data_IF_739793501460
#
_entry.id   IF_739793501460
#
_cell.length_a   1.000
_cell.length_b   1.000
_cell.length_c   1.000
_cell.angle_alpha   90.00
_cell.angle_beta   90.00
_cell.angle_gamma   90.00
#
_symmetry.space_group_name_H-M   'P 1'
#
loop_
_entity.id
_entity.type
_entity.pdbx_description
1 polymer ?
#
# COMPACT_ATOMS: atom_id res chain seq x y z
N UNK A 1 7.97 21.18 -10.57
CA UNK A 1 9.14 21.84 -9.27
C UNK A 1 9.23 20.38 -9.13
N UNK A 2 10.39 20.42 -9.18
CA UNK A 2 11.52 19.17 -9.13
C UNK A 2 10.78 18.59 -8.07
N UNK A 3 10.99 16.80 -7.83
CA UNK A 3 11.23 15.86 -6.77
C UNK A 3 12.27 16.57 -5.36
N UNK A 4 11.80 16.92 -4.23
CA UNK A 4 12.34 17.26 -3.10
C UNK A 4 13.24 16.38 -3.09
N UNK A 5 14.22 16.87 -1.79
CA UNK A 5 15.19 15.66 -1.29
C UNK A 5 14.65 15.62 -0.21
N UNK A 6 14.09 14.68 0.17
CA UNK A 6 13.64 13.41 1.39
C UNK A 6 14.77 13.05 2.28
N UNK A 7 15.95 13.33 2.21
CA UNK A 7 16.93 13.02 3.23
C UNK A 7 16.60 13.51 4.48
N UNK A 8 15.47 14.58 4.71
CA UNK A 8 15.52 15.06 5.53
C UNK A 8 13.68 15.07 5.08
N UNK A 9 13.10 14.18 6.56
CA UNK A 9 11.58 13.86 6.17
C UNK A 9 10.62 14.91 6.56
N UNK A 10 10.91 15.99 7.29
CA UNK A 10 10.06 16.83 7.70
C UNK A 10 9.04 17.16 6.79
N UNK A 11 8.16 17.88 6.87
CA UNK A 11 6.77 18.23 6.33
C UNK A 11 6.15 17.05 5.71
N UNK A 12 6.40 15.71 5.22
CA UNK A 12 6.89 14.36 4.69
C UNK A 12 4.93 14.10 4.94
N UNK A 13 4.57 13.86 6.45
CA UNK A 13 3.12 13.67 6.47
C UNK A 13 1.95 14.16 5.79
N UNK A 14 2.42 15.44 6.24
CA UNK A 14 1.30 16.35 4.96
C UNK A 14 1.35 15.62 3.64
N UNK A 15 2.55 16.25 2.87
CA UNK A 15 2.81 15.98 1.32
C UNK A 15 2.60 14.60 0.98
N UNK A 16 2.63 13.67 1.97
CA UNK A 16 2.07 11.94 1.95
C UNK A 16 0.51 11.95 1.15
N UNK A 17 -0.13 12.56 2.24
CA UNK A 17 -1.88 12.58 2.15
C UNK A 17 -2.19 13.53 1.17
N UNK A 18 -1.43 14.88 1.05
CA UNK A 18 -2.18 15.43 -0.13
C UNK A 18 -1.94 15.06 -1.51
N UNK A 19 -0.63 13.90 -1.60
CA UNK A 19 -0.16 13.64 -2.74
C UNK A 19 -1.14 11.98 -3.16
N UNK A 20 -1.59 11.40 -2.34
CA UNK A 20 -2.41 10.29 -2.18
C UNK A 20 -3.54 10.95 -2.41
N UNK A 21 -4.54 12.19 -2.27
CA UNK A 21 -5.44 12.88 -2.85
C UNK A 21 -5.16 13.64 -4.08
N UNK A 22 -4.10 13.94 -4.80
CA UNK A 22 -3.55 14.20 -6.19
C UNK A 22 -3.79 12.98 -7.12
N UNK A 23 -3.33 12.11 -6.29
CA UNK A 23 -3.24 10.55 -7.47
C UNK A 23 -4.79 9.95 -7.57
N UNK A 24 -5.38 10.42 -6.59
CA UNK A 24 -6.90 9.73 -6.69
C UNK A 24 -7.81 10.92 -7.48
N UNK A 25 -7.63 11.92 -7.68
CA UNK A 25 -8.50 12.92 -8.50
C UNK A 25 -7.89 12.60 -9.59
N UNK A 26 -6.51 12.77 -10.12
CA UNK A 26 -6.11 12.52 -11.41
C UNK A 26 -6.56 10.71 -11.94
N UNK A 27 -6.48 10.09 -10.92
CA UNK A 27 -7.77 8.80 -11.29
C UNK A 27 -8.90 8.28 -11.70
N UNK A 28 -9.29 9.03 -10.69
CA UNK A 28 -10.96 9.07 -11.28
C UNK A 28 -11.37 9.70 -12.15
N UNK A 29 -10.49 10.54 -12.66
CA UNK A 29 -10.82 10.89 -14.10
C UNK A 29 -10.58 10.44 -15.39
N UNK A 30 -9.45 9.70 -14.99
CA UNK A 30 -8.94 8.13 -16.45
C UNK A 30 -9.76 7.11 -15.90
N UNK A 31 -10.55 6.73 -15.12
CA UNK A 31 -11.22 5.07 -15.39
C UNK A 31 -11.66 5.13 -16.24
N UNK A 32 -12.05 3.78 -16.59
CA UNK A 32 -12.96 2.99 -17.32
C UNK A 32 -14.08 3.25 -16.79
N UNK A 33 -15.72 3.73 -17.51
CA UNK A 33 -17.10 3.26 -16.83
C UNK A 33 -17.18 1.62 -15.87
N UNK A 34 -17.21 1.85 -14.06
CA UNK A 34 -17.69 0.97 -13.53
C UNK A 34 -16.23 0.69 -12.32
N UNK A 35 -15.00 0.70 -13.30
CA UNK A 35 -13.99 0.79 -11.89
C UNK A 35 -14.53 2.22 -10.79
N UNK A 36 -13.92 1.87 -9.67
CA UNK A 36 -14.05 3.23 -8.39
C UNK A 36 -12.47 3.22 -7.75
N UNK A 37 -11.81 4.63 -7.48
CA UNK A 37 -11.09 4.17 -7.04
C UNK A 37 -11.46 5.11 -5.60
N UNK A 38 -10.54 4.80 -4.57
CA UNK A 38 -11.03 5.28 -3.08
C UNK A 38 -9.60 4.96 -2.74
N UNK A 39 -9.10 6.00 -1.23
CA UNK A 39 -8.10 5.39 -0.58
C UNK A 39 -8.64 4.95 1.31
N UNK A 40 -8.32 3.82 1.35
CA UNK A 40 -8.68 2.72 2.68
C UNK A 40 -7.30 2.12 3.08
N UNK A 41 -7.71 1.88 3.92
CA UNK A 41 -6.82 0.67 4.74
C UNK A 41 -6.95 -0.70 4.42
N UNK A 42 -6.60 -1.36 4.16
CA UNK A 42 -6.40 -2.92 3.59
C UNK A 42 -6.48 -3.63 4.90
N UNK A 43 -7.61 -4.03 5.41
CA UNK A 43 -7.74 -4.67 5.92
C UNK A 43 -6.69 -6.04 6.08
N UNK A 44 -6.00 -6.34 6.86
CA UNK A 44 -5.29 -8.01 6.73
C UNK A 44 -6.76 -8.84 7.04
N UNK A 45 -6.76 -9.87 6.04
CA UNK A 45 -8.09 -10.70 6.18
C UNK A 45 -9.23 -10.41 5.88
N UNK A 46 -10.30 -9.74 4.61
CA UNK A 46 -11.43 -10.26 4.70
C UNK A 46 -11.10 -11.48 3.65
N UNK A 47 -11.89 -12.80 4.66
CA UNK A 47 -12.92 -14.01 4.32
C UNK A 47 -13.71 -13.01 3.59
N UNK A 48 -14.43 -13.28 2.71
CA UNK A 48 -15.83 -13.44 1.61
C UNK A 48 -16.85 -12.57 2.57
N UNK A 49 -16.54 -11.44 2.49
CA UNK A 49 -17.53 -10.52 2.82
C UNK A 49 -18.60 -10.03 1.57
N UNK A 50 -19.48 -10.48 1.25
CA UNK A 50 -20.82 -10.24 0.40
C UNK A 50 -20.96 -8.55 0.42
N UNK A 51 -20.75 -7.62 0.02
CA UNK A 51 -20.96 -5.95 -0.34
C UNK A 51 -20.81 -5.67 1.11
N UNK A 52 -19.86 -3.91 0.65
CA UNK A 52 -19.92 -2.94 0.56
C UNK A 52 -19.71 -2.14 2.24
N UNK A 53 -18.46 -1.81 1.94
CA UNK A 53 -17.78 -0.38 3.28
C UNK A 53 -17.68 -1.09 4.25
N UNK A 54 -16.32 -0.92 4.71
CA UNK A 54 -16.06 -0.81 6.16
C UNK A 54 -16.40 0.36 6.90
N UNK A 55 -17.54 0.31 7.19
CA UNK A 55 -17.85 0.87 8.60
C UNK A 55 -17.37 0.63 9.96
N UNK A 56 -16.07 1.20 9.94
CA UNK A 56 -15.06 0.66 11.53
C UNK A 56 -16.09 0.98 12.67
N UNK A 57 -17.01 0.48 13.13
CA UNK A 57 -17.43 0.06 14.41
C UNK A 57 -16.35 -0.34 15.51
N UNK A 58 -16.17 0.57 16.15
CA UNK A 58 -14.85 0.17 17.52
C UNK A 58 -16.19 0.17 18.57
N UNK A 59 -16.21 -1.20 18.62
CA UNK A 59 -16.99 -1.69 20.40
C UNK A 59 -15.96 -0.99 21.37
N UNK A 60 -16.46 -0.06 21.94
CA UNK A 60 -15.87 0.06 23.19
C UNK A 60 -16.19 -0.31 24.02
N UNK A 61 -15.80 -1.18 24.84
CA UNK A 61 -16.47 -2.29 26.39
C UNK A 61 -16.32 -1.66 27.49
N UNK A 62 -16.88 -0.83 28.24
CA UNK A 62 -16.51 -0.10 29.61
C UNK A 62 -16.70 -1.59 30.51
N UNK A 63 -15.74 -1.81 31.49
CA UNK A 63 -15.75 -3.01 32.11
C UNK A 63 -16.16 -2.69 33.23
N UNK A 64 -17.31 -3.00 33.91
CA UNK A 64 -17.74 -2.85 35.05
C UNK A 64 -16.93 -3.74 36.32
N UNK A 65 -16.72 -3.57 37.55
CA UNK A 65 -15.66 -4.35 38.48
C UNK A 65 -16.53 -5.21 39.12
N UNK A 66 -16.61 -6.53 38.91
CA UNK A 66 -17.43 -7.52 40.00
C UNK A 66 -17.06 -8.69 39.96
N UNK A 67 -16.30 -8.66 41.17
CA UNK A 67 -15.43 -10.20 41.83
C UNK A 67 -16.62 -10.32 42.40
N UNK A 68 -16.47 -12.30 42.37
CA UNK A 68 -16.72 -13.13 42.85
C UNK A 68 -15.99 -14.24 42.81
N UNK A 69 -14.91 -14.89 43.25
CA UNK A 69 -14.47 -16.27 43.35
C UNK A 69 -15.56 -16.82 42.96
N UNK A 70 -15.56 -18.28 42.40
CA UNK A 70 -16.10 -19.31 42.07
C UNK A 70 -15.40 -20.52 41.56
N UNK A 71 -15.47 -21.81 42.42
CA UNK A 71 -14.60 -22.80 41.81
C UNK A 71 -15.08 -23.38 40.47
N UNK A 72 -14.42 -23.48 39.89
CA UNK A 72 -14.54 -24.05 37.83
C UNK A 72 -14.30 -25.32 38.02
N UNK A 73 -15.30 -26.19 37.88
CA UNK A 73 -14.72 -27.41 37.38
C UNK A 73 -14.32 -27.28 35.71
N UNK A 74 -13.62 -28.10 34.88
CA UNK A 74 -12.83 -27.61 33.81
C UNK A 74 -13.84 -27.81 32.59
N UNK A 75 -14.37 -26.85 32.32
CA UNK A 75 -14.87 -26.56 30.96
C UNK A 75 -14.30 -26.71 29.47
N UNK A 76 -14.36 -28.09 29.12
CA UNK A 76 -13.81 -28.69 27.58
C UNK A 76 -13.96 -27.04 26.69
N UNK A 77 -14.63 -26.66 26.64
CA UNK A 77 -14.99 -25.65 25.35
C UNK A 77 -14.34 -24.15 26.02
N UNK A 78 -13.42 -24.00 27.38
CA UNK A 78 -12.73 -22.79 27.57
C UNK A 78 -11.38 -22.51 26.79
N UNK A 79 -11.08 -21.50 26.76
CA UNK A 79 -9.73 -21.85 25.86
C UNK A 79 -8.87 -21.97 26.77
N UNK A 80 -7.76 -23.10 26.06
CA UNK A 80 -6.65 -22.92 26.75
C UNK A 80 -5.60 -22.15 27.36
N UNK A 81 -5.66 -20.86 27.47
CA UNK A 81 -4.97 -19.16 27.32
C UNK A 81 -5.99 -18.18 26.63
N UNK A 82 -6.04 -17.92 27.81
CA UNK A 82 -6.67 -16.31 27.66
C UNK A 82 -5.82 -15.18 27.42
N UNK A 83 -4.84 -14.51 26.46
CA UNK A 83 -4.15 -13.72 26.07
C UNK A 83 -4.85 -12.39 25.76
N UNK A 84 -3.76 -11.40 25.84
CA UNK A 84 -4.18 -10.04 25.26
C UNK A 84 -3.52 -9.78 24.30
N UNK A 85 -3.72 -9.94 22.93
CA UNK A 85 -3.29 -9.55 21.79
C UNK A 85 -3.38 -8.45 21.56
N UNK A 86 -2.05 -7.84 21.40
CA UNK A 86 -1.92 -5.97 20.82
C UNK A 86 -2.53 -6.29 19.26
N UNK A 87 -3.33 -6.11 18.40
CA UNK A 87 -3.06 -6.23 16.92
C UNK A 87 -2.88 -5.06 16.92
N UNK A 88 -2.17 -4.29 16.46
CA UNK A 88 -1.55 -2.87 15.62
C UNK A 88 -2.26 -3.05 14.32
N UNK A 89 -3.88 -2.34 14.46
CA UNK A 89 -4.07 -1.83 12.87
C UNK A 89 -2.83 -0.66 12.29
N UNK A 90 -2.38 -1.45 11.03
CA UNK A 90 -2.10 -0.92 10.22
C UNK A 90 -2.38 0.53 9.52
N UNK A 91 -2.45 2.21 10.02
CA UNK A 91 -3.24 3.13 9.91
C UNK A 91 -2.50 3.33 8.49
N UNK A 92 -1.99 2.71 7.58
CA UNK A 92 -1.43 3.44 6.63
C UNK A 92 -2.46 2.94 5.51
N UNK A 93 -2.91 3.91 4.77
CA UNK A 93 -3.73 4.03 4.06
C UNK A 93 -3.03 3.90 2.66
N UNK A 94 -3.67 3.46 1.06
CA UNK A 94 -3.54 3.31 -0.25
C UNK A 94 -4.28 3.62 -1.07
N UNK A 95 -4.31 3.78 -2.13
CA UNK A 95 -5.01 4.04 -2.91
C UNK A 95 -5.57 2.61 -3.77
N UNK A 96 -6.82 2.13 -3.71
CA UNK A 96 -7.60 0.75 -4.48
C UNK A 96 -8.44 1.34 -5.72
N UNK A 97 -8.13 0.44 -6.51
CA UNK A 97 -8.96 0.37 -7.65
C UNK A 97 -9.63 -0.73 -7.59
N UNK A 98 -10.82 -0.80 -8.15
CA UNK A 98 -12.06 -2.01 -7.64
C UNK A 98 -12.47 -1.95 -9.09
N UNK A 99 -12.76 -3.09 -9.03
CA UNK A 99 -13.90 -3.16 -10.77
C UNK A 99 -15.03 -4.23 -9.81
N UNK A 100 -16.30 -3.58 -9.66
CA UNK A 100 -17.21 -4.23 -9.21
C UNK A 100 -17.81 -4.80 -8.11
N UNK A 101 -16.65 -4.85 -6.80
CA UNK A 101 -16.41 -5.08 -5.30
C UNK A 101 -14.94 -6.17 -5.55
N UNK A 102 -14.68 -6.22 -6.55
CA UNK A 102 -12.94 -7.00 -6.62
C UNK A 102 -11.87 -5.72 -7.07
N UNK A 103 -10.91 -5.40 -6.10
CA UNK A 103 -9.60 -5.06 -5.86
C UNK A 103 -8.81 -5.55 -7.20
N UNK A 104 -8.42 -4.50 -7.77
CA UNK A 104 -7.73 -4.76 -9.13
C UNK A 104 -6.31 -4.31 -9.18
N UNK A 105 -6.49 -2.78 -8.74
CA UNK A 105 -4.97 -2.48 -8.57
C UNK A 105 -4.51 -1.63 -7.38
N UNK A 106 -3.60 -1.56 -6.50
CA UNK A 106 -2.99 -0.77 -5.64
C UNK A 106 -2.14 0.49 -5.88
N UNK A 107 -2.03 1.41 -5.26
CA UNK A 107 -1.22 2.06 -5.52
C UNK A 107 0.09 2.52 -3.92
N UNK A 108 0.67 2.29 -3.49
CA UNK A 108 1.55 2.63 -2.37
C UNK A 108 2.35 3.39 -2.18
N UNK A 109 2.14 4.57 -1.68
CA UNK A 109 3.52 5.72 -1.55
C UNK A 109 4.37 5.71 -0.24
N UNK A 110 5.48 4.99 -0.03
CA UNK A 110 6.23 5.23 1.10
C UNK A 110 6.18 5.92 2.16
N UNK A 111 5.66 5.90 3.36
CA UNK A 111 6.06 6.39 4.33
C UNK A 111 7.46 6.09 5.02
N UNK A 112 7.71 6.98 6.27
CA UNK A 112 9.29 6.29 6.72
C UNK A 112 8.87 5.81 7.86
N UNK A 113 7.63 5.23 8.34
CA UNK A 113 7.37 4.45 9.25
C UNK A 113 7.38 3.06 8.48
N UNK A 114 7.24 2.87 7.24
CA UNK A 114 7.34 1.48 6.37
C UNK A 114 8.76 1.28 6.87
N UNK A 115 10.07 1.72 7.11
CA UNK A 115 11.19 1.40 6.58
C UNK A 115 12.03 1.66 7.99
N UNK A 116 11.65 1.98 9.13
CA UNK A 116 11.97 2.38 10.52
C UNK A 116 12.34 1.54 11.22
N UNK A 117 12.16 0.29 11.14
CA UNK A 117 12.47 -1.29 12.16
C UNK A 117 11.85 -2.08 11.23
N UNK A 118 13.09 -3.16 11.41
CA UNK A 118 13.05 -4.26 10.61
C UNK A 118 11.63 -4.82 10.81
N UNK A 119 10.92 -5.40 11.74
CA UNK A 119 9.47 -5.72 11.39
C UNK A 119 8.38 -4.69 10.30
N UNK A 120 8.67 -3.59 10.37
CA UNK A 120 7.79 -2.60 9.38
C UNK A 120 8.26 -3.33 8.29
N UNK A 121 9.63 -3.24 7.78
CA UNK A 121 9.89 -3.20 6.58
C UNK A 121 9.27 -4.90 6.21
N UNK A 122 9.65 -5.92 7.06
CA UNK A 122 8.83 -6.78 6.25
C UNK A 122 7.62 -6.99 6.08
N UNK A 123 6.81 -6.52 7.17
CA UNK A 123 5.26 -6.30 7.35
C UNK A 123 5.04 -5.44 5.85
N UNK A 124 5.39 -4.65 5.61
CA UNK A 124 4.74 -3.75 4.41
C UNK A 124 5.22 -4.99 3.24
N UNK A 125 6.48 -4.99 3.67
CA UNK A 125 7.15 -6.27 2.07
C UNK A 125 6.12 -7.32 2.27
N UNK A 126 5.57 -7.97 3.15
CA UNK A 126 4.54 -8.81 3.26
C UNK A 126 3.24 -8.58 2.35
N UNK A 127 2.77 -6.95 2.66
CA UNK A 127 1.51 -6.42 1.98
C UNK A 127 1.81 -5.84 0.25
N UNK A 128 2.57 -5.86 0.15
CA UNK A 128 3.15 -5.51 -1.25
C UNK A 128 2.88 -7.05 -1.85
N UNK A 129 3.64 -7.69 -1.73
CA UNK A 129 3.82 -9.26 -1.82
C UNK A 129 1.98 -9.88 -2.13
N UNK A 130 1.40 -9.65 -1.36
CA UNK A 130 0.31 -10.27 -0.73
C UNK A 130 -0.70 -9.54 -2.00
N UNK A 131 -0.97 -8.15 -2.64
CA UNK A 131 -1.46 -7.56 -3.43
C UNK A 131 -0.61 -8.72 -5.28
N UNK A 132 0.35 -8.50 -5.30
CA UNK A 132 0.77 -9.30 -6.45
C UNK A 132 0.07 -11.09 -6.20
N UNK A 133 0.44 -11.67 -5.50
CA UNK A 133 0.34 -13.03 -5.07
C UNK A 133 -1.33 -13.26 -5.27
N UNK A 134 -2.40 -12.45 -5.07
CA UNK A 134 -3.59 -12.04 -5.14
C UNK A 134 -3.82 -11.44 -6.53
N UNK A 135 -2.71 -11.09 -7.88
CA UNK A 135 -3.72 -10.96 -8.75
C UNK A 135 -3.49 -9.90 -8.75
N UNK A 136 -3.71 -9.10 -7.86
CA UNK A 136 -3.70 -7.17 -7.68
C UNK A 136 -2.68 -6.55 -8.44
N UNK A 137 -2.66 -5.61 -9.09
CA UNK A 137 -1.89 -4.98 -9.72
C UNK A 137 -0.95 -3.68 -9.04
N UNK A 138 0.23 -3.44 -8.78
CA UNK A 138 0.81 -2.42 -7.73
C UNK A 138 1.50 -1.15 -8.54
N UNK A 139 1.64 -0.59 -8.05
CA UNK A 139 2.01 0.76 -8.11
C UNK A 139 2.77 1.01 -6.85
N UNK A 140 4.22 1.14 -6.73
CA UNK A 140 5.17 1.27 -5.60
C UNK A 140 5.85 2.94 -5.75
N UNK A 141 5.77 3.98 -5.35
CA UNK A 141 6.18 4.79 -5.23
C UNK A 141 7.21 5.15 -4.13
N UNK A 142 8.76 5.10 -4.19
CA UNK A 142 9.42 5.26 -2.75
C UNK A 142 10.31 6.57 -2.83
N UNK A 143 9.97 7.75 -2.49
CA UNK A 143 10.95 8.80 -2.65
C UNK A 143 11.71 8.69 -1.76
N UNK A 144 11.98 8.08 -0.42
CA UNK A 144 12.56 8.18 0.83
C UNK A 144 14.28 7.24 0.81
N UNK A 145 15.24 8.23 0.74
CA UNK A 145 16.24 7.36 0.50
C UNK A 145 17.17 6.82 1.34
N UNK A 146 16.21 6.32 2.94
CA UNK A 146 16.98 5.80 3.60
C UNK A 146 15.77 4.71 4.27
N UNK A 147 16.88 3.58 5.07
CA UNK A 147 17.53 3.47 5.11
C UNK A 147 18.66 2.75 4.03
N UNK A 148 19.97 3.96 3.70
CA UNK A 148 20.69 3.54 2.50
C UNK A 148 21.10 2.01 2.10
N UNK A 149 20.37 1.75 0.77
CA UNK A 149 20.75 0.06 0.39
C UNK A 149 19.37 -0.40 0.93
N UNK A 150 18.67 -0.27 1.05
CA UNK A 150 17.55 -0.93 1.21
C UNK A 150 16.24 -0.28 -0.11
N UNK A 151 15.50 -1.31 -0.60
CA UNK A 151 14.45 -0.82 -1.73
C UNK A 151 13.63 -2.08 -1.63
N UNK A 152 12.26 -2.11 -1.20
CA UNK A 152 11.32 -2.67 -1.70
C UNK A 152 10.73 -2.99 -2.86
N UNK A 153 11.17 -2.70 -3.87
CA UNK A 153 11.26 -3.01 -5.03
C UNK A 153 12.11 -4.33 -5.41
N UNK A 154 13.16 -4.55 -4.79
CA UNK A 154 14.79 -5.13 -4.59
C UNK A 154 14.23 -6.72 -3.78
N UNK A 155 13.36 -6.10 -2.44
CA UNK A 155 12.55 -6.95 -1.94
C UNK A 155 11.77 -8.09 -2.40
N UNK A 156 10.64 -7.45 -3.23
CA UNK A 156 9.54 -8.15 -4.05
C UNK A 156 10.24 -8.72 -4.99
N UNK A 157 11.29 -8.20 -5.87
CA UNK A 157 11.96 -9.24 -6.68
C UNK A 157 12.72 -10.91 -6.26
N UNK A 158 13.31 -10.27 -5.10
CA UNK A 158 13.48 -11.42 -4.31
C UNK A 158 12.75 -12.74 -3.93
N UNK A 159 11.73 -12.11 -3.57
CA UNK A 159 10.34 -13.27 -2.70
C UNK A 159 9.56 -13.69 -3.77
N UNK A 160 9.55 -12.90 -5.52
CA UNK A 160 8.94 -13.24 -6.77
C UNK A 160 9.92 -14.46 -7.15
N UNK A 161 11.00 -14.44 -6.80
CA UNK A 161 11.99 -15.47 -7.90
C UNK A 161 12.21 -14.80 -9.15
N UNK A 162 12.26 -13.22 -9.55
CA UNK A 162 12.59 -12.67 -10.89
C UNK A 162 13.54 -11.86 -10.78
N UNK A 163 14.93 -11.93 -11.60
CA UNK A 163 15.88 -11.39 -12.02
C UNK A 163 15.11 -9.92 -12.44
N UNK A 164 16.21 -8.83 -11.50
CA UNK A 164 15.84 -7.54 -11.80
C UNK A 164 17.35 -7.05 -11.73
N UNK A 165 18.00 -5.56 -12.76
CA UNK A 165 18.35 -4.41 -12.20
C UNK A 165 18.49 -4.19 -11.01
N UNK A 166 19.34 -3.46 -10.08
CA UNK A 166 18.96 -3.15 -8.55
C UNK A 166 18.29 -1.89 -9.07
N UNK A 167 17.16 -1.65 -7.81
CA UNK A 167 16.12 -0.88 -8.17
C UNK A 167 16.39 0.31 -6.71
N UNK A 168 17.79 1.25 -6.41
CA UNK A 168 17.41 1.73 -5.84
C UNK A 168 16.97 2.94 -5.66
N UNK A 169 16.90 3.20 -4.24
CA UNK A 169 15.39 4.84 -3.83
C UNK A 169 16.32 6.15 -4.17
N UNK A 170 15.91 6.87 -5.16
CA UNK A 170 14.07 7.17 -4.87
C UNK A 170 13.40 6.22 -6.17
N UNK A 171 12.54 5.61 -6.66
CA UNK A 171 11.84 5.03 -7.74
C UNK A 171 10.59 5.33 -7.57
N UNK A 172 9.81 5.06 -9.16
CA UNK A 172 8.12 4.30 -9.21
C UNK A 172 8.69 3.03 -9.88
N UNK A 173 7.47 1.95 -9.41
CA UNK A 173 7.57 0.74 -9.95
C UNK A 173 6.36 0.71 -10.23
N UNK A 174 5.91 -0.36 -11.00
CA UNK A 174 4.54 -0.85 -11.61
C UNK A 174 4.98 -2.35 -11.93
N UNK A 175 3.64 -3.12 -11.62
CA UNK A 175 3.30 -4.13 -11.44
C UNK A 175 2.18 -4.80 -11.72
N UNK A 176 2.44 -5.24 -13.34
CA UNK A 176 1.15 -6.36 -13.81
C UNK A 176 0.92 -7.38 -13.38
N UNK A 177 0.33 -7.85 -12.75
CA UNK A 177 0.10 -9.54 -12.72
C UNK A 177 -0.79 -9.90 -13.60
N UNK A 178 -0.46 -10.73 -14.44
CA UNK A 178 -0.89 -11.39 -15.99
C UNK A 178 -1.43 -13.29 -15.78
N UNK A 179 -2.03 -14.01 -16.49
CA UNK A 179 -2.54 -15.26 -16.38
C UNK A 179 -1.70 -16.07 -15.73
N UNK A 180 -2.17 -16.87 -15.09
CA UNK A 180 -1.48 -18.41 -14.77
C UNK A 180 -1.15 -19.15 -15.44
N UNK A 181 0.07 -19.85 -15.44
CA UNK A 181 0.82 -20.33 -16.33
C UNK A 181 1.65 -21.43 -15.74
N UNK A 182 1.82 -23.21 -16.13
CA UNK A 182 2.78 -23.69 -15.46
C UNK A 182 3.91 -23.00 -15.00
N UNK A 183 3.59 -23.42 -13.87
CA UNK A 183 4.91 -23.05 -12.98
C UNK A 183 4.85 -21.76 -12.39
N UNK A 184 4.37 -20.24 -12.60
CA UNK A 184 3.90 -19.41 -11.88
C UNK A 184 2.76 -18.48 -12.88
N UNK A 185 2.82 -17.20 -12.19
CA UNK A 185 1.80 -16.30 -12.97
C UNK A 185 3.18 -15.12 -13.97
N UNK A 186 2.37 -14.43 -14.69
CA UNK A 186 3.33 -13.68 -16.18
C UNK A 186 3.23 -12.23 -15.12
N UNK A 187 4.35 -12.08 -14.75
CA UNK A 187 4.17 -10.56 -14.59
C UNK A 187 5.23 -9.60 -15.28
N UNK A 188 4.93 -8.23 -15.42
CA UNK A 188 5.35 -7.35 -16.10
C UNK A 188 5.70 -6.08 -15.48
N UNK A 189 6.52 -5.23 -15.72
CA UNK A 189 7.25 -4.79 -14.59
C UNK A 189 7.69 -3.21 -15.57
N UNK A 190 7.38 -2.39 -14.69
CA UNK A 190 7.70 -0.80 -15.79
C UNK A 190 8.52 0.16 -14.60
N UNK A 191 10.09 -0.15 -14.64
CA UNK A 191 10.42 0.34 -13.28
C UNK A 191 10.66 1.90 -13.90
N UNK A 192 11.04 2.98 -12.96
CA UNK A 192 10.95 4.66 -12.99
C UNK A 192 12.32 5.01 -12.18
N UNK A 193 13.58 4.91 -12.65
CA UNK A 193 14.33 5.81 -11.21
C UNK A 193 14.04 7.31 -11.34
N UNK A 194 13.90 7.60 -9.87
CA UNK A 194 13.55 8.94 -9.89
C UNK A 194 15.25 9.68 -9.06
N UNK A 195 15.30 11.01 -9.34
CA UNK A 195 15.93 11.36 -8.15
C UNK A 195 15.59 13.31 -7.79
N UNK A 196 16.05 13.21 -6.68
CA UNK A 196 15.70 14.55 -6.34
C UNK A 196 16.56 15.80 -7.05
N UNK A 197 15.71 16.98 -7.12
CA UNK A 197 15.74 18.09 -8.52
C UNK A 197 15.40 17.74 -9.63
N UNK A 198 15.19 16.60 -10.06
CA UNK A 198 14.48 16.01 -11.54
C UNK A 198 13.20 16.25 -11.31
N UNK A 199 12.41 16.20 -12.56
CA UNK A 199 11.16 16.35 -12.87
C UNK A 199 10.81 13.86 -12.68
N UNK A 200 9.53 14.20 -12.50
CA UNK A 200 8.82 12.71 -11.88
C UNK A 200 8.50 11.89 -13.08
N UNK A 201 8.95 10.98 -13.85
CA UNK A 201 8.51 10.14 -14.79
C UNK A 201 7.00 9.37 -14.79
N UNK A 202 6.56 10.06 -15.84
CA UNK A 202 5.03 9.26 -16.17
C UNK A 202 5.52 7.32 -16.05
N UNK A 203 4.46 6.62 -15.29
CA UNK A 203 4.43 5.65 -15.14
C UNK A 203 2.95 4.71 -15.60
N UNK A 204 2.72 3.39 -16.22
CA UNK A 204 1.24 2.93 -16.32
C UNK A 204 0.74 2.48 -15.01
N UNK A 205 -0.40 2.47 -15.17
CA UNK A 205 -1.13 1.87 -13.50
C UNK A 205 -1.77 0.50 -14.86
N UNK A 206 -1.78 -0.72 -14.52
CA UNK A 206 -2.33 -1.29 -15.17
C UNK A 206 -3.91 -1.59 -14.26
N UNK A 207 -5.02 -1.82 -15.15
CA UNK A 207 -6.48 -2.47 -14.65
C UNK A 207 -6.81 -3.58 -14.88
N UNK A 208 -6.06 -3.84 -16.15
CA UNK A 208 -5.71 -5.51 -17.01
C UNK A 208 -4.82 -5.97 -17.67
N UNK A 209 -4.36 -7.03 -18.09
CA UNK A 209 -3.39 -7.32 -19.43
C UNK A 209 -3.22 -6.69 -20.56
N UNK A 210 -4.30 -6.18 -20.68
CA UNK A 210 -4.06 -5.47 -21.97
C UNK A 210 -4.31 -4.03 -22.10
N UNK A 211 -5.04 -3.48 -21.16
CA UNK A 211 -5.18 -2.26 -20.54
C UNK A 211 -4.63 -1.08 -19.26
N UNK A 212 -4.32 -0.25 -19.61
CA UNK A 212 -3.41 0.64 -18.55
C UNK A 212 -3.74 2.13 -18.35
N UNK A 213 -4.38 2.51 -17.18
CA UNK A 213 -3.65 4.22 -17.18
C UNK A 213 -2.31 4.98 -17.30
N UNK A 214 -2.47 5.98 -17.68
CA UNK A 214 -0.91 6.80 -17.33
C UNK A 214 -1.23 7.55 -15.65
N UNK A 215 -0.35 7.22 -15.04
CA UNK A 215 -0.06 8.38 -14.25
C UNK A 215 0.43 9.06 -14.32
N UNK A 216 0.53 10.56 -14.33
CA UNK A 216 2.07 11.35 -14.63
C UNK A 216 2.11 11.78 -12.74
N UNK A 217 3.13 11.05 -12.39
CA UNK A 217 3.92 11.79 -11.32
C UNK A 217 3.90 12.47 -10.98
N UNK A 218 4.70 13.75 -12.34
CA UNK A 218 5.37 15.15 -11.56
C UNK A 218 4.33 15.74 -11.48
N UNK A 219 2.50 16.00 -12.47
CA UNK A 219 1.71 16.72 -11.91
C UNK A 219 1.27 16.36 -10.75
N UNK A 220 1.14 15.28 -10.51
CA UNK A 220 0.28 14.69 -9.12
C UNK A 220 1.33 15.28 -7.87
N UNK A 221 2.30 15.27 -8.10
CA UNK A 221 3.89 15.42 -6.79
C UNK A 221 3.60 17.35 -6.77
N UNK A 222 3.88 17.89 -7.84
CA UNK A 222 3.68 19.38 -8.34
C UNK A 222 2.50 19.90 -7.79
N UNK A 223 1.36 19.36 -7.36
CA UNK A 223 0.31 19.77 -7.44
C UNK A 223 0.08 19.89 -5.59
N UNK A 224 0.40 18.48 -5.23
CA UNK A 224 0.36 18.34 -3.79
C UNK A 224 1.39 19.31 -3.24
N UNK A 225 2.72 19.34 -3.47
CA UNK A 225 3.57 20.44 -3.21
C UNK A 225 3.27 21.98 -3.09
N UNK A 226 2.77 22.53 -4.43
CA UNK A 226 2.39 23.75 -4.12
C UNK A 226 0.99 24.07 -3.12
N UNK A 227 0.04 22.67 -3.13
CA UNK A 227 -0.82 23.23 -1.78
C UNK A 227 0.11 22.89 -0.50
N UNK A 228 0.36 22.22 -0.38
CA UNK A 228 1.48 22.15 1.14
C UNK A 228 2.25 22.91 1.75
N UNK A 229 3.06 23.53 0.27
CA UNK A 229 3.94 24.55 0.61
C UNK A 229 3.77 26.24 0.20
N UNK A 230 2.69 26.22 0.03
CA UNK A 230 1.99 27.49 -0.37
C UNK A 230 3.16 28.46 -0.22
N UNK A 231 3.65 29.20 -1.56
CA UNK A 231 4.43 29.88 -2.02
C UNK A 231 3.12 30.64 -2.78
#
# INVERSE_FOLDING_TARGET
MPLHDWADDRGWNSLHIVWQNELLELIQQRLPPGYRAYIGSVPALTVDAPNGRPDLNVRTWEGEPGGTEAQTASDPTAPDTETVAVFDLDPQTALHIDLHGQLVAAIEIVSPRNKDRPSARERYASRYLTYVRQGVHLMLIDVLPRPVGFSFADVIAANLAFEQPPCPVPFAVSYRVGESVPGGTLLAVWRRPLAAGQPLAAIPLPLTVEHAITIDLETTYREAARRVYLK
#
